data_IF_799875616717
#
_entry.id   IF_799875616717
#
_cell.length_a   1.000
_cell.length_b   1.000
_cell.length_c   1.000
_cell.angle_alpha   90.00
_cell.angle_beta   90.00
_cell.angle_gamma   90.00
#
_symmetry.space_group_name_H-M   'P 1'
#
loop_
_entity.id
_entity.type
_entity.pdbx_description
1 polymer ?
#
# COMPACT_ATOMS: atom_id res chain seq x y z
N UNK A 1 14.92 60.80 -22.93
CA UNK A 1 14.14 60.44 -21.94
C UNK A 1 13.90 59.25 -21.82
N UNK A 2 14.10 58.34 -20.95
CA UNK A 2 13.22 56.89 -20.82
C UNK A 2 11.91 57.40 -20.48
N UNK A 3 11.25 56.26 -20.95
CA UNK A 3 9.57 56.33 -21.15
C UNK A 3 9.63 55.38 -19.42
N UNK A 4 8.13 55.84 -18.84
CA UNK A 4 8.33 55.37 -17.76
C UNK A 4 7.38 53.61 -17.55
N UNK A 5 8.07 53.30 -16.79
CA UNK A 5 7.88 51.61 -16.69
C UNK A 5 6.05 51.25 -15.99
N UNK A 6 5.45 50.94 -16.72
CA UNK A 6 3.62 50.80 -16.43
C UNK A 6 3.85 49.86 -14.96
N UNK A 7 3.28 50.74 -13.98
CA UNK A 7 2.59 50.49 -12.90
C UNK A 7 1.97 48.63 -12.69
N UNK A 8 2.67 47.90 -11.94
CA UNK A 8 1.89 46.91 -11.36
C UNK A 8 0.68 46.82 -10.59
N UNK A 9 -0.30 46.21 -11.19
CA UNK A 9 -1.61 46.04 -11.15
C UNK A 9 -2.06 45.58 -9.83
N UNK A 10 -3.32 46.26 -9.81
CA UNK A 10 -3.11 46.30 -8.00
C UNK A 10 -3.61 44.89 -7.16
N UNK A 11 -3.48 44.50 -6.37
CA UNK A 11 -3.27 42.79 -5.49
C UNK A 11 -4.80 42.58 -5.92
N UNK A 12 -5.85 41.69 -6.58
CA UNK A 12 -6.79 40.87 -6.40
C UNK A 12 -6.68 40.48 -4.86
N UNK A 13 -7.46 41.01 -4.34
CA UNK A 13 -8.41 40.67 -3.05
C UNK A 13 -8.76 39.17 -3.21
N UNK A 14 -8.24 38.29 -2.95
CA UNK A 14 -8.08 36.66 -2.66
C UNK A 14 -8.78 37.09 -1.27
N UNK A 15 -10.55 36.09 -1.10
CA UNK A 15 -11.09 36.18 -0.10
C UNK A 15 -10.00 35.09 1.09
N UNK A 16 -9.71 35.73 2.15
CA UNK A 16 -8.60 34.95 3.29
C UNK A 16 -9.34 33.12 3.00
N UNK A 17 -8.20 32.60 3.18
CA UNK A 17 -9.11 31.17 3.37
C UNK A 17 -9.56 30.76 5.12
N UNK A 18 -8.53 31.80 5.74
CA UNK A 18 -9.49 31.73 7.17
C UNK A 18 -11.02 31.93 7.14
N UNK A 19 -11.26 33.01 6.30
CA UNK A 19 -12.95 33.08 6.42
C UNK A 19 -13.80 31.41 5.44
N UNK A 20 -13.43 31.07 4.78
CA UNK A 20 -14.29 29.94 4.09
C UNK A 20 -13.76 28.89 5.09
N UNK A 21 -12.82 28.79 5.84
CA UNK A 21 -12.79 27.52 7.10
C UNK A 21 -13.68 28.09 8.64
N UNK A 22 -14.10 29.00 8.18
CA UNK A 22 -14.70 29.55 9.76
C UNK A 22 -16.32 29.32 9.39
N UNK A 23 -16.50 29.83 7.71
CA UNK A 23 -18.07 29.01 7.32
C UNK A 23 -18.47 28.07 7.61
N UNK A 24 -17.11 26.92 7.41
CA UNK A 24 -17.22 25.37 7.34
C UNK A 24 -17.48 24.65 8.92
N UNK A 25 -17.02 25.35 9.97
CA UNK A 25 -16.72 25.30 11.34
C UNK A 25 -18.21 25.60 11.86
N UNK A 26 -19.18 26.55 11.51
CA UNK A 26 -20.46 27.20 11.60
C UNK A 26 -21.47 26.84 11.40
N UNK A 27 -21.91 25.29 11.69
CA UNK A 27 -22.92 24.62 11.34
C UNK A 27 -23.26 23.05 11.81
N UNK A 28 -23.50 22.69 12.90
CA UNK A 28 -23.28 21.27 13.44
C UNK A 28 -23.76 20.40 12.18
N UNK A 29 -22.51 19.54 11.90
CA UNK A 29 -22.57 18.66 10.64
C UNK A 29 -23.51 17.56 11.55
N UNK A 30 -24.91 17.60 10.25
CA UNK A 30 -26.02 16.32 10.88
C UNK A 30 -25.99 15.56 9.01
N UNK A 31 -25.70 14.41 9.45
CA UNK A 31 -25.83 13.43 8.01
C UNK A 31 -27.17 13.10 7.87
N UNK A 32 -27.64 13.50 6.62
CA UNK A 32 -28.92 13.61 6.21
C UNK A 32 -29.31 12.14 6.60
N UNK A 33 -30.72 11.92 7.45
CA UNK A 33 -31.13 10.74 7.99
C UNK A 33 -31.40 9.39 7.00
N UNK A 34 -31.61 9.68 5.50
CA UNK A 34 -32.17 9.05 4.38
C UNK A 34 -30.34 8.51 4.24
N UNK A 35 -29.59 9.03 4.49
CA UNK A 35 -27.90 8.35 3.78
C UNK A 35 -27.62 7.38 5.45
N UNK A 36 -27.89 8.25 6.50
CA UNK A 36 -27.50 7.68 7.51
C UNK A 36 -27.64 5.85 7.57
N UNK A 37 -29.27 6.25 6.84
CA UNK A 37 -30.13 4.56 7.26
C UNK A 37 -29.41 3.67 6.18
N UNK A 38 -28.73 4.54 4.95
CA UNK A 38 -28.72 3.27 3.99
C UNK A 38 -27.51 2.82 4.66
N UNK A 39 -25.87 3.84 4.99
CA UNK A 39 -25.33 3.48 5.88
C UNK A 39 -25.33 2.18 6.63
N UNK A 40 -26.32 2.86 7.60
CA UNK A 40 -26.39 1.47 8.76
C UNK A 40 -27.26 -0.06 8.17
N UNK A 41 -27.60 0.21 7.39
CA UNK A 41 -28.24 -1.20 6.04
C UNK A 41 -27.00 -1.83 5.57
N UNK A 42 -26.64 -1.11 4.94
CA UNK A 42 -25.25 -1.12 3.71
C UNK A 42 -24.29 -1.94 4.93
N UNK A 43 -24.17 -1.32 6.11
CA UNK A 43 -23.53 -1.89 7.26
C UNK A 43 -23.84 -3.66 8.00
N UNK A 44 -24.83 -3.65 8.02
CA UNK A 44 -25.87 -4.64 8.22
C UNK A 44 -26.22 -5.64 7.44
N UNK A 45 -26.08 -5.56 6.24
CA UNK A 45 -26.28 -6.62 4.91
C UNK A 45 -24.77 -6.74 4.78
N UNK A 46 -23.82 -6.22 5.33
CA UNK A 46 -22.37 -7.06 5.40
C UNK A 46 -22.55 -7.97 6.36
N UNK A 47 -22.81 -7.50 7.32
CA UNK A 47 -22.67 -8.40 8.59
C UNK A 47 -23.70 -9.34 8.36
N UNK A 48 -24.27 -9.21 8.10
CA UNK A 48 -25.65 -10.76 8.35
C UNK A 48 -25.61 -11.24 6.79
N UNK A 49 -24.79 -10.71 5.67
CA UNK A 49 -24.52 -11.49 4.48
C UNK A 49 -22.66 -12.26 4.63
N UNK A 50 -22.49 -12.00 6.04
CA UNK A 50 -21.23 -12.95 6.19
C UNK A 50 -19.97 -11.83 5.65
N UNK A 51 -20.55 -10.73 4.82
CA UNK A 51 -19.21 -10.05 3.98
C UNK A 51 -18.12 -9.99 4.55
N UNK A 52 -17.00 -10.43 3.69
CA UNK A 52 -15.60 -9.85 4.35
C UNK A 52 -15.37 -8.36 4.77
N UNK A 53 -14.49 -7.97 5.29
CA UNK A 53 -14.00 -6.58 5.71
C UNK A 53 -13.36 -5.99 4.52
N UNK A 54 -13.32 -5.12 4.40
CA UNK A 54 -12.52 -4.60 3.46
C UNK A 54 -11.22 -4.04 3.78
N UNK A 55 -10.18 -3.90 3.50
CA UNK A 55 -8.74 -3.81 3.77
C UNK A 55 -7.82 -2.96 2.54
N UNK A 56 -7.01 -2.21 2.56
CA UNK A 56 -6.73 -1.53 1.59
C UNK A 56 -5.07 -1.78 2.54
N UNK A 57 -3.83 -2.30 1.47
CA UNK A 57 -2.84 -2.79 1.89
C UNK A 57 -1.48 -2.71 1.03
N UNK A 58 -0.67 -1.55 1.21
CA UNK A 58 0.56 -1.29 0.63
C UNK A 58 1.14 -1.99 0.98
N UNK A 59 2.14 -2.57 -0.66
CA UNK A 59 3.33 -2.98 -0.22
C UNK A 59 4.82 -1.94 -0.09
N UNK A 60 5.56 -1.73 0.17
CA UNK A 60 6.63 -1.29 0.32
C UNK A 60 8.38 -1.72 0.87
N UNK A 61 9.38 -1.30 0.28
CA UNK A 61 10.14 -1.87 0.21
C UNK A 61 11.50 -1.74 -0.71
N UNK A 62 12.36 -1.79 -0.70
CA UNK A 62 13.85 -1.56 -1.74
C UNK A 62 13.45 -2.40 -3.14
N UNK A 63 13.98 -1.99 -3.97
CA UNK A 63 14.06 -2.88 -5.37
C UNK A 63 14.90 -3.78 -5.29
N UNK A 64 14.10 -4.33 -5.92
CA UNK A 64 14.44 -6.14 -5.45
C UNK A 64 14.51 -6.75 -4.88
N UNK A 65 13.90 -6.26 -3.63
CA UNK A 65 13.44 -6.98 -2.63
C UNK A 65 12.52 -7.94 -2.40
N UNK A 66 11.98 -8.53 -3.76
CA UNK A 66 10.91 -9.22 -4.08
C UNK A 66 9.23 -9.12 -4.01
N UNK A 67 8.66 -7.88 -3.92
CA UNK A 67 7.59 -6.88 -3.58
C UNK A 67 6.91 -8.26 -4.47
N UNK A 68 6.81 -7.57 -5.80
CA UNK A 68 5.92 -7.88 -6.80
C UNK A 68 5.90 -9.41 -7.08
N UNK A 69 7.42 -9.99 -6.96
CA UNK A 69 7.42 -11.51 -6.88
C UNK A 69 6.38 -12.22 -6.28
N UNK A 70 6.76 -11.96 -5.11
CA UNK A 70 5.87 -12.28 -4.05
C UNK A 70 4.32 -12.00 -3.60
N UNK A 71 4.11 -10.96 -4.32
CA UNK A 71 2.40 -10.73 -4.52
C UNK A 71 2.34 -11.39 -5.57
N UNK A 72 2.49 -11.53 -6.82
CA UNK A 72 2.42 -12.15 -7.95
C UNK A 72 2.34 -14.02 -7.39
N UNK A 73 3.01 -13.95 -6.56
CA UNK A 73 2.83 -15.69 -6.22
C UNK A 73 1.65 -15.93 -5.01
N UNK A 74 1.42 -14.63 -4.01
CA UNK A 74 0.41 -14.76 -3.63
C UNK A 74 -0.89 -14.90 -4.24
N UNK A 75 -0.99 -13.52 -5.47
CA UNK A 75 -2.46 -13.94 -6.16
C UNK A 75 -2.77 -15.39 -7.12
N UNK A 76 -1.34 -15.52 -7.22
CA UNK A 76 -2.14 -17.23 -7.85
C UNK A 76 -2.01 -18.07 -6.75
N UNK A 77 -1.26 -17.92 -5.44
CA UNK A 77 -1.98 -19.24 -4.62
C UNK A 77 -3.60 -19.15 -3.57
N UNK A 78 -3.67 -17.51 -3.75
CA UNK A 78 -5.23 -17.31 -4.00
C UNK A 78 -6.26 -17.55 -4.97
N UNK A 79 -5.48 -18.14 -5.81
CA UNK A 79 -6.54 -18.29 -7.19
C UNK A 79 -7.23 -17.39 -7.86
N UNK A 80 -6.34 -15.74 -7.70
CA UNK A 80 -6.67 -14.92 -8.93
C UNK A 80 -6.18 -14.96 -9.85
N UNK A 81 -5.11 -15.19 -9.91
CA UNK A 81 -4.18 -15.38 -11.31
C UNK A 81 -4.36 -17.16 -11.79
N UNK A 82 -4.50 -17.13 -13.06
CA UNK A 82 -5.14 -18.62 -13.77
C UNK A 82 -3.54 -19.21 -13.94
N UNK A 83 -3.18 -20.44 -14.02
CA UNK A 83 -2.35 -21.30 -14.19
C UNK A 83 -1.89 -21.18 -15.76
N UNK A 84 -2.67 -20.45 -16.53
CA UNK A 84 -3.05 -20.57 -17.93
C UNK A 84 -2.06 -18.83 -18.00
N UNK A 85 -2.01 -18.13 -17.27
CA UNK A 85 -1.24 -16.28 -17.17
C UNK A 85 -0.44 -16.88 -17.19
N UNK A 86 -0.02 -17.92 -15.64
CA UNK A 86 1.41 -17.67 -15.34
C UNK A 86 2.33 -18.09 -16.47
N UNK A 87 1.83 -19.52 -16.95
CA UNK A 87 2.66 -20.11 -17.98
C UNK A 87 2.89 -19.40 -19.28
N UNK A 88 2.28 -18.61 -19.79
CA UNK A 88 2.37 -17.55 -20.34
C UNK A 88 3.55 -15.96 -20.30
N UNK A 89 3.28 -15.94 -18.82
CA UNK A 89 4.07 -15.18 -18.63
C UNK A 89 5.84 -15.71 -18.11
N UNK A 90 6.04 -16.88 -18.33
CA UNK A 90 6.86 -18.04 -17.60
C UNK A 90 7.58 -18.04 -19.24
N UNK A 91 6.78 -17.94 -20.14
CA UNK A 91 6.96 -18.46 -21.26
C UNK A 91 7.75 -17.16 -22.30
N UNK A 92 7.35 -15.89 -21.69
CA UNK A 92 7.58 -14.66 -22.37
C UNK A 92 8.70 -14.15 -21.57
N UNK A 93 8.70 -14.31 -20.24
CA UNK A 93 9.88 -13.90 -19.35
C UNK A 93 10.96 -15.10 -20.17
N UNK A 94 10.73 -15.82 -20.53
CA UNK A 94 12.34 -16.92 -20.80
C UNK A 94 12.40 -16.53 -21.94
N UNK A 95 11.99 -16.13 -22.83
CA UNK A 95 12.28 -15.86 -23.96
C UNK A 95 12.70 -14.63 -24.38
N UNK A 96 12.86 -13.82 -23.21
CA UNK A 96 13.48 -12.52 -22.62
C UNK A 96 15.00 -12.52 -22.00
N UNK A 97 14.96 -13.38 -21.23
CA UNK A 97 15.92 -14.14 -20.18
C UNK A 97 15.79 -13.24 -18.83
N UNK A 98 14.66 -13.17 -18.57
CA UNK A 98 14.54 -12.94 -17.82
C UNK A 98 12.93 -13.57 -16.82
N UNK A 99 13.54 -15.01 -16.74
CA UNK A 99 12.60 -16.20 -16.41
C UNK A 99 12.24 -15.63 -14.43
N UNK A 100 13.13 -14.69 -13.76
CA UNK A 100 12.60 -15.16 -12.62
C UNK A 100 11.94 -13.78 -12.16
N UNK A 101 11.35 -12.85 -13.24
CA UNK A 101 10.44 -11.96 -13.14
C UNK A 101 9.00 -12.20 -13.32
N UNK A 102 9.17 -13.49 -14.19
CA UNK A 102 7.78 -14.36 -14.50
C UNK A 102 6.51 -13.52 -12.95
N UNK A 103 6.55 -14.39 -12.17
CA UNK A 103 5.52 -13.74 -11.15
C UNK A 103 5.66 -12.11 -10.88
N UNK A 104 6.46 -11.26 -10.65
CA UNK A 104 6.30 -9.84 -10.63
C UNK A 104 5.21 -9.37 -11.86
N UNK A 105 5.74 -10.00 -13.26
CA UNK A 105 4.62 -10.09 -14.13
C UNK A 105 3.07 -10.10 -14.56
N UNK A 106 2.55 -10.69 -13.09
CA UNK A 106 1.72 -10.84 -13.03
C UNK A 106 1.18 -9.43 -12.08
N UNK A 107 1.37 -8.48 -11.84
CA UNK A 107 1.27 -7.16 -11.28
C UNK A 107 1.43 -5.97 -12.56
N UNK A 108 2.85 -6.26 -13.20
CA UNK A 108 3.39 -5.51 -13.93
C UNK A 108 2.60 -5.98 -15.38
N UNK A 109 1.33 -4.66 -15.39
CA UNK A 109 0.43 -4.61 -16.52
C UNK A 109 1.65 -3.66 -17.80
N UNK A 110 2.44 -3.19 -18.12
CA UNK A 110 3.18 -2.03 -18.86
C UNK A 110 4.20 -2.86 -19.13
N UNK A 111 4.03 -3.05 -20.29
CA UNK A 111 5.64 -3.36 -21.24
C UNK A 111 6.84 -3.14 -21.07
N UNK A 112 7.09 -1.56 -20.82
CA UNK A 112 8.24 -0.84 -20.57
C UNK A 112 8.58 -1.39 -18.71
N UNK A 113 7.60 -1.77 -17.59
CA UNK A 113 8.25 -2.15 -16.79
C UNK A 113 8.52 -3.55 -16.73
N UNK A 114 8.39 -4.38 -17.68
CA UNK A 114 8.61 -5.78 -17.96
C UNK A 114 9.93 -5.37 -18.29
N UNK A 115 10.30 -4.61 -19.39
CA UNK A 115 11.22 -4.75 -20.42
C UNK A 115 12.55 -3.95 -18.90
N UNK A 116 12.12 -3.14 -18.10
CA UNK A 116 12.91 -2.59 -17.40
C UNK A 116 13.56 -3.46 -15.79
N UNK A 117 12.13 -3.74 -15.83
CA UNK A 117 11.80 -5.01 -14.31
C UNK A 117 11.56 -4.31 -13.15
N UNK A 118 11.09 -2.86 -13.46
CA UNK A 118 10.96 -2.22 -12.34
C UNK A 118 9.32 -1.90 -12.28
N UNK A 119 8.66 -2.09 -11.16
CA UNK A 119 7.31 -1.51 -10.96
C UNK A 119 7.41 0.36 -11.25
N UNK A 120 6.26 0.86 -12.22
CA UNK A 120 6.96 2.52 -12.65
C UNK A 120 5.37 2.98 -11.77
N UNK A 121 4.25 2.60 -11.89
CA UNK A 121 3.21 3.26 -11.18
C UNK A 121 2.47 2.32 -10.33
N UNK A 122 1.51 2.30 -9.61
CA UNK A 122 1.15 1.69 -8.18
C UNK A 122 -0.12 0.65 -9.03
N UNK A 123 0.75 -0.65 -9.22
CA UNK A 123 -0.38 -1.89 -9.41
C UNK A 123 -1.38 -2.21 -8.29
N UNK A 124 -2.53 -2.59 -8.66
CA UNK A 124 -3.89 -2.44 -7.78
C UNK A 124 -3.91 -3.91 -8.04
N UNK A 125 -4.45 -5.20 -7.16
CA UNK A 125 -4.70 -6.01 -7.05
C UNK A 125 -5.91 -6.38 -6.35
N UNK A 126 -6.34 -7.18 -6.42
CA UNK A 126 -8.27 -7.64 -5.44
C UNK A 126 -7.72 -9.31 -4.84
N UNK A 127 -8.04 -9.97 -3.99
CA UNK A 127 -8.34 -11.10 -3.50
C UNK A 127 -8.98 -11.00 -2.31
N UNK A 128 -9.01 -12.18 -1.79
CA UNK A 128 -9.97 -12.78 -0.29
C UNK A 128 -8.81 -13.56 0.71
N UNK A 129 -8.91 -13.42 1.54
CA UNK A 129 -9.09 -14.16 2.72
C UNK A 129 -9.85 -14.41 3.53
N UNK A 130 -10.09 -15.72 4.43
CA UNK A 130 -10.75 -15.95 5.06
C UNK A 130 -11.88 -15.24 5.86
N UNK A 131 -11.58 -14.10 5.94
CA UNK A 131 -12.11 -12.70 6.72
C UNK A 131 -12.11 -11.06 5.81
N UNK A 132 -11.79 -10.89 5.27
CA UNK A 132 -10.95 -9.48 4.42
C UNK A 132 -11.41 -9.97 2.56
N UNK A 133 -11.77 -8.65 2.30
CA UNK A 133 -11.52 -8.56 0.38
C UNK A 133 -10.62 -7.76 0.67
N UNK A 134 -9.30 -7.60 0.14
CA UNK A 134 -8.22 -6.56 0.26
C UNK A 134 -7.94 -6.38 -1.10
N UNK A 135 -7.65 -5.36 -1.17
CA UNK A 135 -7.12 -4.00 -2.18
C UNK A 135 -5.51 -4.18 -2.33
N UNK A 136 -4.76 -4.63 -2.62
CA UNK A 136 -3.69 -4.65 -2.65
C UNK A 136 -2.71 -3.59 -3.67
N UNK A 137 -2.07 -2.54 -3.12
CA UNK A 137 -0.97 -1.64 -3.65
C UNK A 137 -0.04 -2.07 -3.51
N UNK A 138 0.47 -1.95 -5.10
CA UNK A 138 2.00 -2.97 -5.27
C UNK A 138 2.79 -0.97 -5.62
N UNK A 139 3.22 -0.69 -4.76
CA UNK A 139 4.23 0.46 -4.76
C UNK A 139 5.30 0.75 -5.43
N UNK A 140 6.14 1.14 -6.07
CA UNK A 140 7.07 1.24 -6.80
C UNK A 140 8.21 1.41 -5.92
N UNK A 141 9.36 0.62 -5.75
CA UNK A 141 10.30 0.85 -4.95
C UNK A 141 11.79 1.77 -5.80
N UNK A 142 11.51 1.84 -6.78
CA UNK A 142 12.82 3.07 -7.27
C UNK A 142 12.48 4.51 -6.84
N UNK A 143 13.27 5.19 -6.25
CA UNK A 143 13.26 6.64 -5.60
C UNK A 143 12.97 7.73 -6.78
N UNK A 144 12.91 7.35 -8.20
CA UNK A 144 11.82 8.19 -9.41
C UNK A 144 10.37 8.54 -9.31
N UNK A 145 9.72 7.35 -8.33
CA UNK A 145 8.89 7.06 -8.65
C UNK A 145 7.85 7.17 -7.08
N UNK A 146 8.80 7.71 -6.00
CA UNK A 146 8.30 8.24 -4.67
C UNK A 146 6.72 8.74 -4.94
N UNK A 147 6.76 9.90 -5.60
CA UNK A 147 5.18 9.95 -5.88
C UNK A 147 3.99 9.45 -6.11
N UNK A 148 4.21 8.82 -6.94
CA UNK A 148 3.23 7.22 -6.90
C UNK A 148 3.56 6.45 -5.62
N UNK A 149 4.52 6.25 -5.09
CA UNK A 149 4.68 5.40 -3.53
C UNK A 149 3.41 6.30 -2.92
N UNK A 150 4.04 7.59 -2.57
CA UNK A 150 3.02 8.36 -1.89
C UNK A 150 1.67 8.24 -1.90
N UNK A 151 1.03 8.12 -3.45
CA UNK A 151 -0.48 8.37 -3.99
C UNK A 151 -1.25 6.75 -3.33
N UNK A 152 0.06 5.61 -3.27
CA UNK A 152 -0.99 4.36 -3.06
C UNK A 152 -0.25 4.15 -1.77
N UNK A 153 0.47 4.99 -0.40
CA UNK A 153 0.28 4.78 0.87
C UNK A 153 -0.67 5.53 0.93
N UNK A 154 -1.07 6.77 0.99
CA UNK A 154 -2.25 7.39 1.33
C UNK A 154 -3.60 7.13 1.67
N UNK A 155 -3.71 5.97 0.48
CA UNK A 155 -4.86 4.84 -0.03
C UNK A 155 -4.80 3.69 0.94
N UNK A 156 -4.02 3.49 1.63
CA UNK A 156 -3.90 2.12 2.61
C UNK A 156 -4.26 2.21 3.59
N UNK A 157 -4.58 1.51 4.78
CA UNK A 157 -5.20 1.13 6.10
C UNK A 157 -3.91 0.17 6.55
N UNK A 158 -2.97 -0.41 6.28
CA UNK A 158 -1.91 -1.22 6.68
C UNK A 158 -0.36 -1.17 5.69
N UNK A 159 0.52 -1.21 5.87
CA UNK A 159 1.47 -1.87 4.86
C UNK A 159 2.50 -2.87 5.52
N UNK A 160 2.67 -3.75 4.10
CA UNK A 160 3.83 -5.01 4.24
C UNK A 160 4.96 -4.38 3.68
N UNK A 161 5.89 -4.20 4.80
CA UNK A 161 7.00 -3.76 4.18
C UNK A 161 8.37 -5.28 3.84
N UNK A 162 8.92 -4.99 2.70
CA UNK A 162 9.00 -6.57 2.10
C UNK A 162 10.86 -5.90 2.08
N UNK A 163 11.55 -6.79 2.52
CA UNK A 163 13.12 -6.70 3.25
C UNK A 163 13.93 -7.92 2.81
N UNK A 164 14.74 -7.82 1.85
CA UNK A 164 15.96 -9.15 1.51
C UNK A 164 16.32 -9.54 2.66
N UNK A 165 16.38 -10.92 2.58
CA UNK A 165 17.01 -11.20 3.84
C UNK A 165 18.50 -11.79 3.70
N UNK A 166 18.67 -12.48 2.17
CA UNK A 166 20.20 -12.49 1.74
C UNK A 166 21.45 -11.60 1.95
N UNK A 167 21.99 -12.01 2.25
CA UNK A 167 23.78 -11.83 2.15
C UNK A 167 23.75 -10.41 0.97
N UNK A 168 24.22 -9.45 2.02
CA UNK A 168 24.27 -7.94 1.26
C UNK A 168 23.18 -7.43 0.78
N UNK A 169 21.68 -8.02 0.58
CA UNK A 169 20.38 -7.29 0.37
C UNK A 169 19.79 -6.81 1.09
N UNK A 170 19.78 -6.94 2.77
CA UNK A 170 19.07 -6.12 3.52
C UNK A 170 19.77 -4.98 4.02
N UNK A 171 21.16 -4.92 4.14
CA UNK A 171 22.30 -3.47 4.04
C UNK A 171 21.84 -2.77 2.97
N UNK A 172 21.89 -3.42 1.32
CA UNK A 172 21.92 -2.36 0.42
C UNK A 172 20.42 -1.95 0.95
N UNK A 173 19.06 -2.41 0.99
CA UNK A 173 17.95 -2.11 1.48
C UNK A 173 18.20 -1.07 2.46
N UNK A 174 18.62 -1.38 3.80
CA UNK A 174 18.69 -0.36 4.77
C UNK A 174 19.63 0.75 4.27
N UNK A 175 20.58 0.67 3.62
CA UNK A 175 21.19 2.23 2.88
C UNK A 175 20.26 2.95 1.64
N UNK A 176 19.39 2.33 1.14
CA UNK A 176 18.56 2.93 0.32
C UNK A 176 16.90 3.22 0.71
N UNK A 177 16.07 2.89 -0.36
CA UNK A 177 14.73 3.80 -0.67
C UNK A 177 13.80 2.58 0.59
N UNK A 178 14.23 1.54 1.13
CA UNK A 178 13.30 1.27 2.39
C UNK A 178 13.00 1.85 3.46
N UNK A 179 14.06 2.70 3.99
CA UNK A 179 14.15 3.55 5.07
C UNK A 179 12.93 4.77 4.70
N UNK A 180 13.43 5.37 4.23
CA UNK A 180 12.81 6.64 3.17
C UNK A 180 11.18 6.24 3.05
N UNK A 181 10.75 4.97 2.17
CA UNK A 181 9.19 4.42 2.05
C UNK A 181 8.94 4.17 3.50
N UNK A 182 9.02 3.62 4.36
CA UNK A 182 8.89 3.20 5.91
C UNK A 182 8.46 4.33 6.94
N UNK A 183 9.56 5.54 6.79
CA UNK A 183 9.29 6.91 7.22
C UNK A 183 7.95 7.52 6.76
N UNK A 184 7.75 7.32 5.43
CA UNK A 184 6.81 8.26 4.59
C UNK A 184 5.48 7.39 5.03
N UNK A 185 5.38 5.87 5.17
CA UNK A 185 4.37 5.05 5.21
C UNK A 185 3.80 6.02 6.82
N UNK A 186 4.96 5.77 7.85
CA UNK A 186 4.67 6.42 9.26
C UNK A 186 4.38 7.61 9.24
N UNK A 187 4.61 8.58 8.59
CA UNK A 187 4.20 10.10 8.37
C UNK A 187 2.97 10.12 7.91
N UNK A 188 2.13 9.17 6.78
CA UNK A 188 1.10 9.42 6.43
C UNK A 188 0.07 8.30 7.50
N UNK A 189 0.18 8.07 8.33
CA UNK A 189 -0.90 7.76 9.22
C UNK A 189 -0.65 6.20 9.38
N UNK A 190 0.30 6.01 8.72
CA UNK A 190 0.03 3.91 8.91
C UNK A 190 0.37 3.30 9.52
N UNK A 191 -0.45 3.09 11.15
CA UNK A 191 -0.20 2.19 12.32
C UNK A 191 0.13 1.07 12.25
N UNK A 192 -0.49 0.14 11.44
CA UNK A 192 -0.40 -1.50 11.16
C UNK A 192 0.53 -1.45 10.02
N UNK A 193 1.52 -2.38 10.53
CA UNK A 193 2.60 -2.56 9.76
C UNK A 193 3.21 -4.16 9.73
N UNK A 194 3.20 -5.00 8.65
CA UNK A 194 4.33 -6.23 9.17
C UNK A 194 5.06 -6.56 8.24
N UNK A 195 6.29 -6.59 8.62
CA UNK A 195 7.74 -6.65 7.97
C UNK A 195 8.12 -8.32 7.44
N UNK A 196 7.95 -8.41 6.24
CA UNK A 196 8.32 -9.40 5.21
C UNK A 196 9.51 -9.87 5.14
N UNK A 197 10.23 -10.78 5.62
CA UNK A 197 11.29 -11.40 4.89
C UNK A 197 11.56 -12.22 4.08
N UNK A 198 12.31 -11.71 2.88
CA UNK A 198 12.47 -12.68 1.71
C UNK A 198 13.62 -13.51 1.87
N UNK A 199 13.46 -13.99 0.64
CA UNK A 199 14.89 -14.50 -0.40
C UNK A 199 15.91 -15.13 1.23
N UNK A 200 15.02 -15.52 2.56
CA UNK A 200 16.24 -16.54 3.45
C UNK A 200 16.73 -17.78 3.24
N UNK A 201 15.93 -18.44 2.16
CA UNK A 201 16.10 -19.41 1.20
C UNK A 201 17.07 -19.89 0.98
N UNK A 202 17.98 -18.61 0.54
CA UNK A 202 19.10 -18.39 -0.25
C UNK A 202 20.50 -18.65 0.67
N UNK A 203 19.96 -18.51 1.91
CA UNK A 203 21.34 -19.20 2.72
C UNK A 203 21.55 -20.60 2.91
N UNK A 204 20.66 -21.48 2.47
CA UNK A 204 20.84 -22.57 2.06
C UNK A 204 20.98 -23.77 3.57
N UNK A 205 20.76 -23.02 4.84
CA UNK A 205 21.08 -23.73 6.68
C UNK A 205 20.36 -22.98 7.45
N UNK A 206 19.67 -23.77 8.28
CA UNK A 206 18.37 -23.31 8.72
C UNK A 206 18.85 -22.42 10.11
N UNK A 207 19.76 -22.63 10.60
CA UNK A 207 20.73 -21.63 11.38
C UNK A 207 20.81 -20.36 11.09
N UNK A 208 21.56 -20.12 9.57
CA UNK A 208 21.68 -19.01 9.13
C UNK A 208 20.91 -18.32 8.87
N UNK A 209 19.71 -18.32 8.61
CA UNK A 209 18.62 -18.30 8.28
C UNK A 209 17.81 -17.37 9.57
N UNK A 210 17.87 -18.77 10.58
CA UNK A 210 17.39 -18.45 11.91
C UNK A 210 17.88 -16.84 12.72
N UNK A 211 19.38 -17.21 12.61
CA UNK A 211 20.29 -15.96 13.07
C UNK A 211 20.04 -14.62 12.11
N UNK A 212 20.16 -14.95 10.66
CA UNK A 212 19.80 -13.85 10.17
C UNK A 212 18.66 -13.14 10.27
N UNK A 213 17.69 -13.75 10.31
CA UNK A 213 16.11 -13.44 10.01
C UNK A 213 16.17 -12.28 11.99
N UNK A 214 16.98 -13.23 13.00
CA UNK A 214 17.09 -12.53 14.30
C UNK A 214 17.76 -11.03 14.42
N UNK A 215 18.69 -10.82 13.12
CA UNK A 215 19.65 -9.71 13.23
C UNK A 215 18.59 -8.93 12.29
N UNK A 216 18.09 -9.12 11.62
CA UNK A 216 17.32 -8.03 10.83
C UNK A 216 15.79 -7.94 11.36
N UNK A 217 15.40 -8.45 12.42
CA UNK A 217 14.30 -7.99 13.15
C UNK A 217 14.86 -6.77 14.05
N UNK A 218 15.78 -7.17 14.52
CA UNK A 218 16.53 -6.25 15.85
C UNK A 218 16.93 -5.17 15.26
N UNK A 219 17.83 -5.01 14.03
CA UNK A 219 18.03 -3.88 13.23
C UNK A 219 16.40 -3.05 12.74
N UNK A 220 15.73 -3.83 12.71
CA UNK A 220 14.53 -3.15 11.66
C UNK A 220 13.64 -2.50 12.79
N UNK A 221 13.53 -3.04 14.09
CA UNK A 221 12.70 -2.89 15.28
C UNK A 221 13.61 -1.24 16.17
N UNK A 222 14.92 -1.14 15.79
CA UNK A 222 15.82 -0.02 16.33
C UNK A 222 15.09 1.17 15.10
N UNK A 223 15.41 0.80 14.02
CA UNK A 223 15.48 1.77 12.99
C UNK A 223 13.47 2.36 12.90
N UNK A 224 12.43 1.39 13.54
CA UNK A 224 11.12 1.64 13.60
C UNK A 224 10.69 2.87 14.64
N UNK A 225 11.78 2.18 15.45
CA UNK A 225 11.64 3.47 17.29
C UNK A 225 12.26 4.63 16.47
N UNK A 226 13.48 4.79 15.64
CA UNK A 226 14.10 5.88 15.12
C UNK A 226 12.91 6.84 14.43
N UNK A 227 12.15 6.36 13.75
CA UNK A 227 10.82 6.71 12.33
C UNK A 227 9.54 7.25 13.34
N UNK A 228 9.60 6.89 14.77
CA UNK A 228 8.60 7.63 15.73
C UNK A 228 7.35 6.32 15.89
N UNK A 229 7.79 4.94 15.18
CA UNK A 229 6.78 3.83 15.47
C UNK A 229 6.69 3.57 16.63
N UNK A 230 5.30 3.94 17.13
CA UNK A 230 4.94 4.32 18.60
C UNK A 230 5.37 3.11 19.71
N UNK A 231 4.97 1.90 19.11
CA UNK A 231 4.89 0.19 19.68
C UNK A 231 5.41 -0.77 18.76
N UNK A 232 6.46 -0.77 18.78
CA UNK A 232 7.32 -1.78 17.96
C UNK A 232 6.62 -3.44 18.40
N UNK A 233 6.16 -3.85 19.55
CA UNK A 233 5.32 -4.87 19.75
C UNK A 233 4.45 -5.24 19.12
N UNK A 234 4.12 -4.26 18.04
CA UNK A 234 2.76 -4.27 17.42
C UNK A 234 3.28 -4.62 15.97
N UNK A 235 4.66 -4.67 15.50
CA UNK A 235 4.92 -5.15 14.52
C UNK A 235 4.81 -6.49 14.13
N UNK A 236 4.22 -6.76 13.08
CA UNK A 236 4.11 -8.05 12.91
C UNK A 236 5.24 -8.82 11.87
N UNK A 237 5.57 -10.26 12.13
CA UNK A 237 6.81 -11.02 11.51
C UNK A 237 6.60 -11.92 10.59
N UNK A 238 6.53 -12.01 9.48
CA UNK A 238 6.57 -13.29 8.65
C UNK A 238 8.01 -13.72 7.81
N UNK A 239 7.83 -14.25 7.51
CA UNK A 239 8.82 -14.91 5.80
C UNK A 239 8.28 -15.39 4.82
N UNK A 240 8.68 -14.89 3.77
CA UNK A 240 8.00 -15.41 2.40
C UNK A 240 9.25 -15.72 1.36
N UNK A 241 8.79 -16.47 0.68
CA UNK A 241 9.69 -17.32 -0.15
C UNK A 241 8.78 -16.95 -2.02
N UNK A 242 8.93 -15.45 -2.18
CA UNK A 242 8.71 -15.44 -3.50
C UNK A 242 8.59 -16.55 -4.90
N UNK A 243 9.76 -17.15 -5.17
CA UNK A 243 9.74 -17.82 -6.26
C UNK A 243 8.94 -19.71 -5.88
N UNK A 244 9.29 -20.14 -4.85
CA UNK A 244 8.46 -21.09 -4.78
C UNK A 244 7.13 -21.37 -3.83
N UNK A 245 6.80 -19.80 -3.00
CA UNK A 245 5.35 -19.78 -2.52
C UNK A 245 5.34 -20.50 -1.43
N UNK A 246 6.44 -20.85 -0.42
CA UNK A 246 7.22 -21.14 1.05
C UNK A 246 6.67 -20.06 1.66
N UNK A 247 5.79 -20.78 2.91
CA UNK A 247 5.29 -19.57 4.10
C UNK A 247 4.33 -18.38 3.37
N UNK A 248 3.41 -18.64 1.91
CA UNK A 248 2.41 -17.68 1.56
C UNK A 248 1.04 -17.59 2.43
N UNK A 249 0.66 -19.18 1.80
CA UNK A 249 -0.59 -19.73 2.45
C UNK A 249 -0.44 -20.90 3.72
N UNK A 250 0.52 -21.59 3.21
CA UNK A 250 0.34 -23.05 4.24
C UNK A 250 2.30 -22.37 4.70
N UNK A 251 1.84 -22.89 5.84
CA UNK A 251 3.80 -23.12 6.78
C UNK A 251 4.76 -23.26 5.57
N UNK A 252 5.69 -22.56 6.06
CA UNK A 252 7.43 -23.03 5.06
C UNK A 252 7.61 -25.05 5.33
N UNK A 253 7.53 -25.26 4.07
CA UNK A 253 7.97 -26.94 4.02
C UNK A 253 9.80 -26.39 3.26
N UNK A 254 10.05 -25.66 3.39
CA UNK A 254 12.02 -25.95 3.00
C UNK A 254 12.64 -25.94 4.55
N UNK A 255 14.13 -27.11 4.57
CA UNK A 255 14.29 -27.19 5.77
C UNK A 255 14.75 -26.26 6.13
N UNK A 256 15.41 -25.50 5.40
CA UNK A 256 15.95 -24.16 5.67
C UNK A 256 15.24 -23.52 6.80
N UNK A 257 14.15 -23.27 6.71
CA UNK A 257 12.90 -22.10 7.17
C UNK A 257 12.03 -23.20 8.15
N UNK A 258 12.75 -24.35 8.50
CA UNK A 258 11.65 -25.42 9.12
C UNK A 258 11.50 -24.82 10.63
N UNK A 259 12.84 -23.83 11.16
CA UNK A 259 12.65 -22.74 11.93
C UNK A 259 11.51 -22.09 12.63
N UNK A 260 10.99 -21.83 11.88
CA UNK A 260 9.98 -20.45 11.47
C UNK A 260 8.60 -21.04 12.48
N UNK A 261 7.96 -20.43 13.20
CA UNK A 261 6.78 -21.55 13.67
C UNK A 261 5.75 -19.43 13.61
N UNK A 262 5.97 -18.68 12.75
CA UNK A 262 5.27 -18.09 12.87
C UNK A 262 4.03 -18.03 11.93
N UNK A 263 3.24 -16.76 11.70
CA UNK A 263 1.86 -16.96 10.84
C UNK A 263 2.36 -16.79 9.36
N UNK A 264 1.98 -17.45 8.30
CA UNK A 264 1.84 -17.01 6.53
C UNK A 264 1.88 -16.18 6.45
N UNK A 265 1.87 -15.50 5.32
CA UNK A 265 1.57 -14.03 5.01
C UNK A 265 0.39 -14.06 4.72
N UNK A 266 -0.15 -14.92 4.42
CA UNK A 266 -1.68 -14.50 4.06
C UNK A 266 -2.74 -14.73 5.34
N UNK A 267 -2.21 -15.28 6.53
CA UNK A 267 -2.09 -14.99 7.89
C UNK A 267 -2.30 -13.88 8.82
N UNK A 268 -1.11 -13.64 8.38
CA UNK A 268 -0.02 -11.84 8.75
C UNK A 268 -1.15 -10.81 8.32
N UNK A 269 -1.82 -10.48 6.98
CA UNK A 269 -2.87 -10.10 5.63
C UNK A 269 -4.22 -9.89 6.86
N UNK A 270 -4.74 -11.51 6.66
CA UNK A 270 -5.88 -11.64 7.76
C UNK A 270 -5.92 -11.57 9.06
N UNK A 271 -5.05 -10.61 9.83
CA UNK A 271 -4.32 -10.31 11.37
C UNK A 271 -5.08 -8.84 11.12
N UNK A 272 -4.77 -7.92 10.07
CA UNK A 272 -4.57 -6.28 10.36
C UNK A 272 -6.58 -6.61 10.58
N UNK A 273 -6.46 -5.19 11.53
CA UNK A 273 -7.78 -4.95 11.72
C UNK A 273 -7.95 -3.43 10.78
N UNK A 274 -9.09 -3.52 9.83
CA UNK A 274 -9.62 -2.37 9.41
C UNK A 274 -9.98 -0.92 9.98
N UNK A 275 -9.94 -0.31 9.62
CA UNK A 275 -9.75 0.90 10.30
C UNK A 275 -11.61 1.25 10.90
N UNK A 276 -12.27 1.43 11.52
CA UNK A 276 -13.17 2.06 11.93
C UNK A 276 -13.52 3.81 11.37
N UNK A 277 -14.32 3.31 10.84
CA UNK A 277 -15.19 4.18 9.90
C UNK A 277 -15.96 5.14 10.68
N UNK A 278 -16.02 6.32 11.67
CA UNK A 278 -17.27 6.80 11.30
C UNK A 278 -17.61 7.67 10.34
N UNK A 279 -18.84 7.05 10.49
CA UNK A 279 -20.12 7.42 9.22
C UNK A 279 -20.67 8.73 9.66
N UNK A 280 -20.65 9.16 10.69
CA UNK A 280 -21.41 10.07 11.45
C UNK A 280 -20.96 11.37 11.53
N UNK A 281 -19.07 11.50 11.41
CA UNK A 281 -18.72 12.15 11.21
C UNK A 281 -18.49 13.17 9.91
N UNK A 282 -18.68 14.25 9.92
CA UNK A 282 -18.12 15.04 8.95
C UNK A 282 -17.12 14.53 7.75
N UNK A 283 -17.71 14.41 6.14
CA UNK A 283 -16.99 14.15 5.20
C UNK A 283 -15.82 14.69 4.93
N UNK A 284 -14.92 13.70 5.10
CA UNK A 284 -13.51 13.90 4.45
C UNK A 284 -13.03 12.64 3.59
N UNK A 285 -12.08 13.49 2.46
CA UNK A 285 -11.80 12.76 1.50
C UNK A 285 -10.35 13.52 1.49
N UNK A 286 -9.46 12.41 1.37
CA UNK A 286 -8.20 12.90 1.00
C UNK A 286 -7.64 12.56 -0.45
N UNK A 287 -7.49 13.25 -1.53
CA UNK A 287 -7.31 13.57 -2.68
C UNK A 287 -6.43 12.98 -3.00
N UNK A 288 -5.89 12.18 -3.97
CA UNK A 288 -4.51 11.25 -4.29
C UNK A 288 -4.01 11.37 -5.63
N UNK A 289 -5.43 12.00 -6.59
CA UNK A 289 -4.62 12.19 -7.77
C UNK A 289 -6.29 13.13 -8.44
N UNK A 290 -6.03 14.15 -9.23
CA UNK A 290 -6.96 14.58 -9.91
C UNK A 290 -6.64 14.92 -11.82
N UNK A 291 -7.79 14.64 -12.50
CA UNK A 291 -7.68 14.71 -13.57
C UNK A 291 -8.86 15.59 -14.25
N UNK A 292 -8.45 16.09 -15.16
CA UNK A 292 -9.66 16.87 -16.07
C UNK A 292 -9.88 16.61 -16.80
N UNK A 293 -11.38 16.38 -17.06
CA UNK A 293 -12.12 15.58 -18.02
C UNK A 293 -12.74 16.73 -18.69
N UNK A 294 -12.42 16.94 -20.49
CA UNK A 294 -13.00 18.62 -20.72
C UNK A 294 -12.66 19.49 -19.74
N UNK A 295 -13.27 20.80 -20.41
CA UNK A 295 -13.20 22.08 -19.94
C UNK A 295 -13.70 22.45 -18.54
N UNK A 296 -14.75 21.62 -18.45
CA UNK A 296 -15.76 21.47 -16.64
C UNK A 296 -16.03 20.54 -15.52
N UNK A 297 -14.89 19.75 -15.98
CA UNK A 297 -15.64 18.71 -15.12
C UNK A 297 -14.20 17.72 -14.53
N UNK A 298 -13.89 17.46 -13.27
CA UNK A 298 -12.73 17.17 -12.85
C UNK A 298 -12.91 15.69 -12.20
N UNK A 299 -11.83 14.74 -12.87
CA UNK A 299 -12.30 13.45 -11.93
C UNK A 299 -11.04 13.30 -10.56
N UNK A 300 -11.42 13.43 -9.81
CA UNK A 300 -10.69 12.96 -8.38
C UNK A 300 -10.64 11.55 -7.79
N UNK A 301 -9.62 11.00 -7.58
CA UNK A 301 -9.54 10.02 -7.20
C UNK A 301 -9.20 10.44 -5.72
N UNK A 302 -9.14 9.35 -4.82
CA UNK A 302 -9.09 9.52 -3.28
C UNK A 302 -9.89 8.51 -2.44
N UNK A 303 -9.22 8.77 -1.08
CA UNK A 303 -9.85 7.87 0.17
C UNK A 303 -10.92 8.97 1.05
N UNK A 304 -11.93 7.77 1.43
CA UNK A 304 -12.77 8.46 2.20
C UNK A 304 -12.18 8.42 3.51
N UNK A 305 -11.69 8.83 4.54
CA UNK A 305 -11.50 8.60 5.78
C UNK A 305 -12.12 8.53 6.77
N UNK A 306 -13.76 8.99 6.64
CA UNK A 306 -14.86 9.00 7.81
C UNK A 306 -15.85 10.43 6.95
N UNK A 307 -17.34 9.89 7.59
CA UNK A 307 -18.20 10.29 6.52
C UNK A 307 -19.02 9.28 5.64
N UNK A 308 -19.75 9.97 5.38
CA UNK A 308 -20.46 9.38 4.40
C UNK A 308 -20.81 10.36 3.48
N UNK A 309 -20.86 9.56 1.72
CA UNK A 309 -21.27 10.31 0.25
C UNK A 309 -22.20 9.49 -0.72
N UNK A 310 -22.72 10.27 -1.35
CA UNK A 310 -23.32 9.58 -2.40
C UNK A 310 -23.70 10.44 -3.79
N UNK A 311 -23.96 9.72 -4.90
CA UNK A 311 -23.95 10.27 -5.69
C UNK A 311 -24.79 11.16 -5.68
N UNK A 312 -24.36 12.77 -6.44
CA UNK A 312 -25.14 13.89 -6.06
C UNK A 312 -24.71 14.63 -4.87
N UNK A 313 -24.45 14.00 -4.11
CA UNK A 313 -23.86 15.01 -2.53
C UNK A 313 -22.89 16.28 -3.02
N UNK A 314 -22.75 17.49 -2.59
CA UNK A 314 -22.41 18.57 -2.98
C UNK A 314 -20.95 18.31 -1.97
N UNK A 315 -19.77 18.47 -2.28
CA UNK A 315 -18.76 18.43 -2.07
C UNK A 315 -18.07 19.97 -2.09
N UNK A 316 -16.85 20.06 -1.06
CA UNK A 316 -15.68 21.45 -1.28
C UNK A 316 -13.98 21.12 -1.37
N UNK A 317 -13.80 21.23 -2.17
CA UNK A 317 -12.30 20.76 -2.38
C UNK A 317 -11.86 22.38 -1.84
N UNK A 318 -10.81 21.64 -0.49
CA UNK A 318 -10.28 22.30 -0.28
C UNK A 318 -8.58 22.29 -0.72
N UNK A 319 -7.81 23.05 -0.95
CA UNK A 319 -6.52 22.96 -1.13
C UNK A 319 -5.82 22.64 0.29
N UNK A 320 -4.44 22.17 -0.11
CA UNK A 320 -3.87 22.10 0.90
C UNK A 320 -3.40 23.73 1.12
N UNK A 321 -2.72 23.78 2.62
CA UNK A 321 -2.49 25.17 3.16
C UNK A 321 -1.24 25.41 2.71
#
# INVERSE_FOLDING_TARGET
QPQPKPKPPPPTKTPSISKKMEALRVGGFVIEPSLKKLCDQAAEDERSAGKKTVLSLVVLGHVDAGKSTTLGRLLYETGVVTEREVTKAQKEAKEIGKASFAWAWMLDERPEERSRGVTVDVALARFETASKRVTLLDAPGHRDFVPNMISGAAQADAALVVVDGSEGGFESGMRGQTLEHVQLAINLGIEQIAVVVTKLDTLGDAGRSESRFAHIRQEMEQFMVRCGFRDVSKLRWTIAVGLTGDNLVAPPTLESLGWFRGQTLLDTIDSFMPPTRDVEAPLRLSVSESSAKGSKNVIVSGKVHQGAMQVGTKVALVPPV
#
